data_IF_354264454225
#
_entry.id   IF_354264454225
#
_cell.length_a   1.000
_cell.length_b   1.000
_cell.length_c   1.000
_cell.angle_alpha   90.00
_cell.angle_beta   90.00
_cell.angle_gamma   90.00
#
_symmetry.space_group_name_H-M   'P 1'
#
loop_
_entity.id
_entity.type
_entity.pdbx_description
1 polymer ?
#
# COMPACT_ATOMS: atom_id res chain seq x y z
N UNK A 1 17.40 -17.43 3.17
CA UNK A 1 18.10 -16.45 3.16
C UNK A 1 17.33 -15.42 3.87
N UNK A 2 18.01 -14.61 4.81
CA UNK A 2 17.29 -13.27 4.57
C UNK A 2 17.63 -12.51 4.45
N UNK A 3 16.91 -11.56 3.43
CA UNK A 3 17.44 -10.20 3.10
C UNK A 3 16.95 -9.51 4.20
N UNK A 4 17.95 -8.56 4.66
CA UNK A 4 18.11 -7.45 5.66
C UNK A 4 18.25 -6.38 5.27
N UNK A 5 17.67 -5.77 4.21
CA UNK A 5 17.61 -4.35 3.57
C UNK A 5 17.01 -3.28 4.41
N UNK A 6 17.66 -2.22 5.07
CA UNK A 6 16.77 -0.92 5.95
C UNK A 6 16.21 -0.58 4.99
N UNK A 7 14.45 0.15 5.55
CA UNK A 7 14.32 1.50 4.97
C UNK A 7 13.92 1.87 3.25
N UNK A 8 13.98 0.85 2.45
CA UNK A 8 13.51 1.36 0.97
C UNK A 8 12.38 0.36 0.86
N UNK A 9 11.39 1.23 0.48
CA UNK A 9 9.90 0.70 0.22
C UNK A 9 10.77 0.29 -1.69
N UNK A 10 10.12 -0.59 -2.24
CA UNK A 10 10.07 -0.86 -3.33
C UNK A 10 9.31 0.08 -3.88
N UNK A 11 9.92 0.50 -5.50
CA UNK A 11 9.25 1.20 -6.63
C UNK A 11 7.83 1.13 -6.68
N UNK A 12 7.41 -0.22 -6.48
CA UNK A 12 6.03 -0.86 -6.69
C UNK A 12 5.35 -0.62 -5.40
N UNK A 13 5.97 -0.60 -3.83
CA UNK A 13 5.35 -0.10 -2.99
C UNK A 13 4.96 1.53 -2.58
N UNK A 14 6.12 1.95 -3.15
CA UNK A 14 6.51 3.87 -3.32
C UNK A 14 4.69 4.27 -4.03
N UNK A 15 4.46 3.35 -5.11
CA UNK A 15 3.70 3.74 -6.03
C UNK A 15 2.36 3.60 -5.84
N UNK A 16 1.98 2.47 -4.80
CA UNK A 16 0.91 2.44 -3.94
C UNK A 16 0.72 3.30 -3.06
N UNK A 17 1.67 3.64 -2.26
CA UNK A 17 1.67 4.91 -1.71
C UNK A 17 1.31 6.42 -1.72
N UNK A 18 1.96 6.44 -3.07
CA UNK A 18 1.97 8.04 -4.02
C UNK A 18 0.33 7.33 -4.20
N UNK A 19 -0.64 6.65 -4.56
CA UNK A 19 -1.67 6.65 -5.14
C UNK A 19 -2.56 6.90 -4.02
N UNK A 20 -2.14 6.03 -3.26
CA UNK A 20 -3.21 6.37 -2.19
C UNK A 20 -3.06 7.43 -1.19
N UNK A 21 -1.90 8.29 -1.01
CA UNK A 21 -1.71 10.10 -0.64
C UNK A 21 -2.59 10.57 -2.10
N UNK A 22 -2.76 10.68 -3.64
CA UNK A 22 -4.12 10.97 -3.99
C UNK A 22 -4.81 10.78 -4.17
N UNK A 23 -5.59 9.18 -3.38
CA UNK A 23 -6.65 8.55 -3.15
C UNK A 23 -6.90 7.84 -1.83
N UNK A 24 -7.39 8.13 -0.65
CA UNK A 24 -7.25 7.12 0.05
C UNK A 24 -8.06 6.66 -0.06
N UNK A 25 -9.46 6.46 -0.81
CA UNK A 25 -10.36 5.53 -0.99
C UNK A 25 -10.29 4.30 -2.36
N UNK A 26 -9.08 4.42 -2.74
CA UNK A 26 -8.38 3.51 -3.89
C UNK A 26 -8.54 2.27 -3.47
N UNK A 27 -9.51 1.06 -4.05
CA UNK A 27 -9.33 -0.02 -4.07
C UNK A 27 -8.27 -0.41 -4.55
N UNK A 28 -7.78 -1.92 -4.09
CA UNK A 28 -6.91 -2.97 -4.67
C UNK A 28 -7.17 -2.88 -6.21
N UNK A 29 -7.93 -3.34 -6.75
CA UNK A 29 -8.28 -3.17 -7.77
C UNK A 29 -7.79 -2.06 -8.90
N UNK A 30 -8.02 -0.67 -8.44
CA UNK A 30 -7.65 0.08 -9.39
C UNK A 30 -6.23 0.55 -9.00
N UNK A 31 -5.57 0.06 -8.28
CA UNK A 31 -4.20 0.20 -7.85
C UNK A 31 -3.71 -1.02 -8.61
N UNK A 32 -4.24 -2.20 -9.26
CA UNK A 32 -3.85 -3.41 -9.84
C UNK A 32 -3.49 -2.83 -11.24
N UNK A 33 -5.03 -1.97 -11.39
CA UNK A 33 -4.46 -1.51 -13.00
C UNK A 33 -3.44 -0.35 -13.37
N UNK A 34 -3.91 0.84 -12.66
CA UNK A 34 -2.51 1.68 -12.41
C UNK A 34 -1.32 1.13 -12.49
N UNK A 35 -0.97 0.27 -11.65
CA UNK A 35 0.74 -0.25 -11.31
C UNK A 35 0.59 -1.56 -12.02
N UNK A 36 -0.31 -1.91 -12.91
CA UNK A 36 -0.31 -2.99 -14.00
C UNK A 36 0.52 -4.25 -13.00
N UNK A 37 0.25 -4.33 -11.83
CA UNK A 37 0.42 -5.28 -11.31
C UNK A 37 -0.37 -6.44 -10.87
N UNK A 38 -0.51 -7.62 -10.36
CA UNK A 38 -1.63 -8.79 -10.51
C UNK A 38 -2.27 -8.12 -8.62
N UNK A 39 -3.55 -8.36 -8.61
CA UNK A 39 -4.62 -7.77 -7.75
C UNK A 39 -3.63 -8.48 -6.21
N UNK A 40 -3.44 -9.98 -6.41
CA UNK A 40 -3.14 -10.50 -5.57
C UNK A 40 -1.04 -10.03 -4.69
N UNK A 41 -0.73 -9.46 -5.58
CA UNK A 41 0.70 -9.17 -5.27
C UNK A 41 0.39 -7.54 -4.94
N UNK A 42 -0.78 -6.69 -4.91
CA UNK A 42 -1.10 -5.55 -4.51
C UNK A 42 -1.65 -5.49 -3.05
N UNK A 43 -2.41 -7.06 -2.83
CA UNK A 43 -2.85 -7.30 -1.61
C UNK A 43 -1.85 -7.81 -0.50
N UNK A 44 -0.73 -8.36 -1.05
CA UNK A 44 0.56 -8.53 -0.61
C UNK A 44 0.93 -7.49 0.17
N UNK A 45 1.51 -6.43 -1.15
CA UNK A 45 2.23 -5.59 -0.28
C UNK A 45 1.16 -4.73 0.87
N UNK A 46 0.37 -4.33 0.24
CA UNK A 46 -0.68 -3.91 1.69
C UNK A 46 -0.64 -4.08 2.53
N UNK A 47 -0.95 -5.81 2.63
CA UNK A 47 -0.51 -6.51 3.85
C UNK A 47 0.71 -5.68 4.76
N UNK A 48 1.79 -6.04 3.96
CA UNK A 48 3.29 -5.68 4.40
C UNK A 48 3.31 -4.30 4.78
N UNK A 49 2.67 -3.39 3.85
CA UNK A 49 2.38 -1.59 3.89
C UNK A 49 2.27 -1.08 5.25
N UNK A 50 0.77 -2.55 5.73
CA UNK A 50 0.33 -2.21 6.92
C UNK A 50 0.93 -2.48 8.17
N UNK A 51 2.02 -4.05 7.83
CA UNK A 51 2.60 -5.03 8.95
C UNK A 51 3.49 -3.66 9.43
N UNK A 52 4.16 -3.20 8.13
CA UNK A 52 5.13 -2.22 8.91
C UNK A 52 4.72 -0.50 8.93
N UNK A 53 3.39 -0.79 9.38
CA UNK A 53 3.07 0.48 10.19
C UNK A 53 2.92 1.82 9.14
N UNK A 54 3.42 1.72 7.98
CA UNK A 54 3.62 2.83 6.57
C UNK A 54 2.13 3.32 6.55
N UNK A 55 0.92 2.21 6.83
CA UNK A 55 -0.54 2.65 6.10
C UNK A 55 -1.46 1.85 7.05
N UNK A 56 -2.71 2.85 7.23
CA UNK A 56 -4.09 2.05 8.02
C UNK A 56 -4.91 2.18 7.58
N UNK A 57 -5.68 1.27 7.52
CA UNK A 57 -7.13 1.52 7.31
C UNK A 57 -8.42 1.93 8.42
N UNK A 58 -8.50 3.07 8.18
CA UNK A 58 -9.16 4.15 9.03
C UNK A 58 -10.61 4.38 8.53
N UNK A 59 -11.72 3.41 9.30
CA UNK A 59 -13.07 3.99 9.26
C UNK A 59 -14.18 2.47 9.51
N UNK A 60 -15.32 2.55 9.32
CA UNK A 60 -16.19 1.59 9.97
C UNK A 60 -16.59 0.71 8.83
N UNK A 61 -17.30 1.60 7.55
CA UNK A 61 -18.25 0.72 6.58
C UNK A 61 -17.65 1.34 5.11
N UNK A 62 -16.82 2.56 5.35
CA UNK A 62 -16.46 2.91 4.37
C UNK A 62 -14.81 3.87 4.44
N UNK A 63 -14.08 2.28 4.92
CA UNK A 63 -12.91 3.41 5.52
C UNK A 63 -12.27 3.21 4.07
N UNK A 64 -11.17 4.39 4.38
CA UNK A 64 -10.08 4.75 3.80
C UNK A 64 -8.73 4.42 4.56
N UNK A 65 -7.89 4.23 3.57
CA UNK A 65 -6.26 3.83 3.93
C UNK A 65 -5.86 5.50 4.05
N UNK A 66 -5.01 5.78 5.30
CA UNK A 66 -4.61 6.92 5.93
C UNK A 66 -2.61 6.52 5.79
N UNK A 67 -1.93 7.56 5.39
CA UNK A 67 -0.49 6.71 5.64
C UNK A 67 0.03 7.99 6.81
N UNK A 68 0.39 6.85 7.79
CA UNK A 68 1.42 7.40 8.67
C UNK A 68 2.45 7.94 8.30
N UNK A 69 3.01 8.90 7.88
CA UNK A 69 4.15 9.72 7.58
C UNK A 69 4.32 10.42 8.54
N UNK A 70 5.52 9.82 9.46
CA UNK A 70 5.97 10.25 10.61
C UNK A 70 7.61 11.02 10.00
#
# INVERSE_FOLDING_TARGET
MPIKDGNKLTDNQISIIKLISKNPKISAQKLSVEISINKRNIEENLAKLKDMGVIKRIGKTRGYWEIESE
#
